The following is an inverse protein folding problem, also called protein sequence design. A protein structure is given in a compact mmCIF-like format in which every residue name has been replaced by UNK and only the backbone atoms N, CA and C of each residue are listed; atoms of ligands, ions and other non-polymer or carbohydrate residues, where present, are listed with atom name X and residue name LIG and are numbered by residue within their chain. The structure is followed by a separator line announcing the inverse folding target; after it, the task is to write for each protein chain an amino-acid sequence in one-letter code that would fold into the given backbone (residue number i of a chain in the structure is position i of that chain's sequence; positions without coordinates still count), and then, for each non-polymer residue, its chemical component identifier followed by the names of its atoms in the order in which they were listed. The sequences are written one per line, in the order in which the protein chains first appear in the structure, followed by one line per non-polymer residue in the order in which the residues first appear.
data_IF_427978692720
#
_entry.id   IF_427978692720
#
_cell.length_a   1.000
_cell.length_b   1.000
_cell.length_c   1.000
_cell.angle_alpha   90.00
_cell.angle_beta   90.00
_cell.angle_gamma   90.00
#
_symmetry.space_group_name_H-M   'P 1'
#
loop_
_entity.id
_entity.type
_entity.pdbx_description
1 polymer ?
#
# COMPACT_ATOMS: atom_id res chain seq x y z
N UNK A 1 -19.37 42.94 6.92
CA UNK A 1 -19.44 41.89 6.18
C UNK A 1 -18.72 40.90 5.65
N UNK A 2 -17.99 39.83 6.50
CA UNK A 2 -17.13 39.51 6.89
C UNK A 2 -17.04 38.01 5.79
N UNK A 3 -16.06 38.13 4.93
CA UNK A 3 -16.20 36.57 3.94
C UNK A 3 -16.07 35.37 4.58
N UNK A 4 -16.88 34.80 4.33
CA UNK A 4 -17.30 33.48 4.60
C UNK A 4 -15.63 32.43 4.12
N UNK A 5 -14.77 32.51 4.96
CA UNK A 5 -13.77 31.02 4.75
C UNK A 5 -14.11 29.94 4.49
N UNK A 6 -14.52 29.64 2.98
CA UNK A 6 -14.96 28.31 3.30
C UNK A 6 -14.55 27.23 3.62
N UNK A 7 -15.25 26.55 4.60
CA UNK A 7 -14.92 25.07 5.16
C UNK A 7 -14.20 24.34 4.55
N UNK A 8 -12.30 24.03 4.98
CA UNK A 8 -12.28 22.97 3.89
C UNK A 8 -12.66 21.54 4.41
N UNK A 9 -14.25 21.40 3.88
CA UNK A 9 -14.44 20.26 4.36
C UNK A 9 -14.01 19.28 2.41
N UNK A 10 -13.59 18.25 2.86
CA UNK A 10 -13.82 17.35 1.69
C UNK A 10 -11.87 17.49 0.76
N UNK A 11 -10.96 16.94 1.38
CA UNK A 11 -9.60 16.89 0.47
C UNK A 11 -9.27 15.24 0.98
N UNK A 12 -10.38 14.59 0.30
CA UNK A 12 -10.81 12.94 0.56
C UNK A 12 -9.42 12.09 0.25
N UNK A 13 -8.82 12.58 -0.35
CA UNK A 13 -7.57 11.94 -0.74
C UNK A 13 -6.40 12.88 -0.89
N UNK A 14 -5.48 12.10 -0.28
CA UNK A 14 -4.12 12.50 -0.51
C UNK A 14 -3.63 13.43 -1.50
N UNK A 15 -3.06 14.15 -1.57
CA UNK A 15 -2.62 14.42 -2.92
C UNK A 15 -2.00 13.75 -3.66
N UNK A 16 -2.50 12.96 -4.72
CA UNK A 16 -1.59 12.20 -5.80
C UNK A 16 -1.02 13.17 -6.46
N UNK A 17 0.59 12.74 -6.51
CA UNK A 17 1.73 13.26 -7.60
C UNK A 17 1.70 12.56 -8.87
N UNK A 18 2.05 13.10 -10.43
CA UNK A 18 2.17 12.67 -11.35
C UNK A 18 3.51 12.02 -11.27
N UNK A 19 4.18 11.54 -9.97
CA UNK A 19 4.90 10.37 -9.99
C UNK A 19 4.56 9.65 -9.15
N UNK A 20 3.53 9.37 -8.66
CA UNK A 20 2.88 7.69 -8.28
C UNK A 20 2.46 7.07 -9.30
N UNK A 21 2.14 7.88 -10.48
CA UNK A 21 1.68 6.91 -11.43
C UNK A 21 2.32 6.74 -12.92
N UNK A 22 3.74 6.90 -12.69
CA UNK A 22 5.14 6.95 -13.72
C UNK A 22 5.40 5.41 -13.60
N UNK A 23 4.89 4.69 -14.46
CA UNK A 23 5.74 3.39 -14.45
C UNK A 23 7.08 3.28 -14.66
N UNK A 24 7.15 2.22 -13.70
CA UNK A 24 8.70 2.13 -13.65
C UNK A 24 9.29 0.53 -13.96
N UNK A 25 10.29 -0.22 -14.55
CA UNK A 25 10.24 -1.22 -15.03
C UNK A 25 11.32 -1.60 -14.40
N UNK A 26 11.33 -2.72 -13.62
CA UNK A 26 12.28 -3.59 -12.55
C UNK A 26 12.24 -4.89 -13.22
N UNK A 27 13.06 -5.53 -12.84
CA UNK A 27 13.72 -7.10 -13.10
C UNK A 27 13.75 -7.09 -11.97
N UNK A 28 12.94 -8.13 -11.49
CA UNK A 28 13.07 -9.33 -10.31
C UNK A 28 13.43 -10.68 -10.59
N UNK A 29 14.85 -10.82 -9.68
CA UNK A 29 14.97 -12.24 -9.93
C UNK A 29 15.28 -13.16 -8.60
N UNK A 30 14.09 -14.31 -8.57
CA UNK A 30 14.19 -15.48 -7.51
C UNK A 30 14.33 -16.60 -7.97
N UNK A 31 14.87 -17.47 -7.43
CA UNK A 31 14.98 -18.86 -7.80
C UNK A 31 15.25 -19.50 -9.24
N UNK A 32 15.71 -18.84 -9.73
CA UNK A 32 16.80 -18.80 -11.18
C UNK A 32 15.62 -18.12 -12.03
N UNK A 33 14.26 -17.90 -12.05
CA UNK A 33 13.48 -17.06 -12.73
C UNK A 33 13.69 -15.90 -12.26
N UNK A 34 13.53 -14.98 -13.50
CA UNK A 34 13.83 -13.18 -13.90
C UNK A 34 12.59 -12.79 -14.64
N UNK A 35 11.71 -11.86 -13.98
CA UNK A 35 10.46 -11.65 -14.22
C UNK A 35 10.53 -10.26 -14.32
N UNK A 36 10.44 -9.60 -15.91
CA UNK A 36 10.53 -7.97 -15.77
C UNK A 36 9.05 -7.37 -15.68
N UNK A 37 8.81 -6.88 -14.77
CA UNK A 37 7.64 -6.10 -14.32
C UNK A 37 7.16 -4.81 -14.58
N UNK A 38 6.39 -4.46 -15.08
CA UNK A 38 6.65 -2.41 -15.33
C UNK A 38 5.42 -2.33 -14.31
N UNK A 39 5.41 -1.30 -13.54
CA UNK A 39 4.59 -1.24 -12.73
C UNK A 39 4.65 0.10 -12.15
N UNK A 40 3.98 0.78 -11.40
CA UNK A 40 3.34 2.57 -11.00
C UNK A 40 4.46 2.77 -9.64
N UNK A 41 5.11 3.95 -9.80
CA UNK A 41 5.93 3.97 -8.72
C UNK A 41 5.54 3.65 -7.54
N UNK A 42 4.31 4.21 -7.30
CA UNK A 42 3.85 4.00 -5.76
C UNK A 42 3.72 2.72 -5.56
N UNK A 43 3.06 1.69 -6.08
CA UNK A 43 2.89 -0.11 -5.95
C UNK A 43 4.31 -0.71 -5.97
N UNK A 44 5.47 -0.03 -5.80
CA UNK A 44 7.05 -0.72 -6.09
C UNK A 44 7.52 0.08 -4.27
N UNK A 45 7.07 1.76 -4.21
CA UNK A 45 7.23 1.72 -2.58
C UNK A 45 6.33 0.68 -1.71
N UNK A 46 5.05 0.43 -1.84
CA UNK A 46 4.25 -0.37 -0.94
C UNK A 46 4.80 -1.69 -1.06
N UNK A 47 5.32 -2.45 -2.55
CA UNK A 47 6.15 -3.79 -2.58
C UNK A 47 7.19 -3.66 -1.66
N UNK A 48 7.91 -2.51 -1.46
CA UNK A 48 9.15 -2.53 -0.70
C UNK A 48 8.85 -1.67 1.27
N UNK A 49 7.50 -1.91 1.09
CA UNK A 49 6.91 -1.66 2.38
C UNK A 49 6.51 -3.19 3.08
N UNK A 50 6.00 -3.20 2.16
CA UNK A 50 5.29 -5.05 2.80
C UNK A 50 6.38 -5.96 2.89
N UNK A 51 7.38 -5.68 2.18
CA UNK A 51 8.51 -6.98 2.09
C UNK A 51 9.48 -6.69 3.58
N UNK A 52 9.63 -5.15 3.93
CA UNK A 52 10.29 -4.72 5.02
C UNK A 52 9.25 -5.18 6.16
N UNK A 53 8.29 -4.89 6.24
CA UNK A 53 7.63 -5.70 7.22
C UNK A 53 6.77 -6.84 7.53
N UNK A 54 7.36 -7.57 6.46
CA UNK A 54 7.41 -9.12 6.50
C UNK A 54 8.97 -10.12 6.87
N UNK A 55 9.98 -9.41 7.01
CA UNK A 55 11.52 -9.47 7.12
C UNK A 55 12.04 -10.38 5.35
N UNK A 56 10.88 -9.76 4.34
CA UNK A 56 11.70 -10.38 3.48
C UNK A 56 11.80 -9.61 2.11
N UNK A 57 12.42 -10.49 1.25
CA UNK A 57 12.77 -9.90 -0.07
C UNK A 57 11.46 -9.26 -1.22
N UNK A 58 11.92 -8.36 -1.74
CA UNK A 58 10.45 -7.84 -3.13
C UNK A 58 10.59 -9.26 -3.75
N UNK A 59 11.39 -9.64 -4.23
CA UNK A 59 11.67 -10.88 -4.65
C UNK A 59 10.80 -12.55 -4.68
N UNK A 60 10.71 -12.44 -3.35
CA UNK A 60 10.25 -13.47 -2.47
C UNK A 60 8.65 -13.31 -2.36
N UNK A 61 8.18 -11.64 -1.99
CA UNK A 61 7.03 -11.76 -1.96
C UNK A 61 5.88 -11.48 -3.75
N UNK A 62 6.80 -10.90 -4.52
CA UNK A 62 6.24 -11.59 -6.15
C UNK A 62 6.53 -12.74 -6.43
N UNK A 63 7.35 -13.52 -6.13
CA UNK A 63 7.36 -15.04 -6.06
C UNK A 63 5.83 -15.74 -5.35
N UNK A 64 5.83 -15.60 -4.35
CA UNK A 64 4.27 -15.63 -3.74
C UNK A 64 3.14 -14.99 -4.32
N UNK A 65 2.91 -13.94 -4.82
CA UNK A 65 1.90 -13.55 -5.28
C UNK A 65 1.66 -14.48 -6.81
N UNK A 66 2.62 -14.26 -7.42
CA UNK A 66 2.83 -14.78 -8.66
C UNK A 66 2.40 -16.13 -8.72
N UNK A 67 2.71 -17.29 -7.16
CA UNK A 67 2.08 -19.10 -7.00
C UNK A 67 0.92 -18.60 -6.46
N UNK A 68 0.49 -17.45 -6.03
CA UNK A 68 -1.47 -17.50 -5.86
C UNK A 68 -2.05 -16.84 -6.81
N UNK A 69 -2.03 -15.88 -7.83
CA UNK A 69 -2.58 -16.09 -9.12
C UNK A 69 -1.84 -16.38 -10.28
N UNK A 70 -2.64 -17.25 -11.09
CA UNK A 70 -1.92 -17.33 -12.81
C UNK A 70 -2.71 -16.71 -13.81
N UNK A 71 -2.70 -15.16 -13.25
CA UNK A 71 -3.15 -14.43 -13.81
C UNK A 71 -2.02 -13.43 -14.63
N UNK A 72 -2.51 -11.91 -14.80
CA UNK A 72 -1.76 -10.81 -15.02
C UNK A 72 -0.50 -10.75 -14.07
N UNK A 73 0.50 -10.78 -13.72
CA UNK A 73 1.47 -10.78 -12.64
C UNK A 73 1.61 -9.18 -11.62
N UNK A 74 1.19 -8.22 -12.73
CA UNK A 74 1.31 -7.04 -12.76
C UNK A 74 -0.32 -6.52 -11.48
N UNK A 75 -1.07 -6.96 -12.41
CA UNK A 75 -2.35 -6.68 -12.09
C UNK A 75 -2.78 -7.13 -10.38
N UNK A 76 -2.15 -8.88 -10.24
CA UNK A 76 -2.04 -9.00 -9.17
C UNK A 76 -1.26 -8.58 -8.07
N UNK A 77 -0.16 -7.50 -8.35
CA UNK A 77 0.58 -7.17 -7.63
C UNK A 77 -0.76 -5.98 -7.08
N UNK A 78 -1.15 -5.27 -7.59
CA UNK A 78 -1.52 -4.09 -7.89
C UNK A 78 -2.75 -4.75 -6.85
N UNK A 79 -3.64 -5.37 -7.04
CA UNK A 79 -4.41 -6.24 -6.24
C UNK A 79 -3.95 -6.53 -4.60
N UNK A 80 -2.76 -6.82 -4.56
CA UNK A 80 -2.18 -7.32 -3.45
C UNK A 80 -1.67 -6.07 -2.37
N UNK A 81 -0.94 -5.38 -2.93
CA UNK A 81 -0.67 -3.90 -2.56
C UNK A 81 -1.70 -3.13 -2.23
N UNK A 82 -2.91 -3.24 -2.38
CA UNK A 82 -4.46 -3.15 -2.26
C UNK A 82 -5.23 -3.19 -0.68
N UNK A 83 -4.62 -4.79 -0.85
CA UNK A 83 -5.50 -5.69 -0.01
C UNK A 83 -4.57 -5.21 1.28
N UNK A 84 -2.91 -5.67 1.23
CA UNK A 84 -2.09 -5.30 2.49
C UNK A 84 -2.37 -4.13 2.57
N UNK A 85 -2.49 -2.75 2.32
CA UNK A 85 -2.80 -1.57 2.80
C UNK A 85 -4.09 -1.47 3.36
N UNK A 86 -5.08 -1.90 3.12
CA UNK A 86 -6.69 -2.28 3.55
C UNK A 86 -6.46 -3.33 4.97
N UNK A 87 -6.01 -4.14 5.06
CA UNK A 87 -5.58 -4.61 6.12
C UNK A 87 -4.81 -4.01 7.17
N UNK A 88 -3.48 -3.72 6.74
CA UNK A 88 -2.73 -3.09 7.76
C UNK A 88 -3.81 -1.47 8.38
N UNK A 89 -4.72 -0.41 7.78
CA UNK A 89 -5.61 0.27 8.10
C UNK A 89 -6.42 -0.31 8.78
N UNK A 90 -7.02 -1.52 8.77
CA UNK A 90 -7.82 -2.22 9.39
C UNK A 90 -7.14 -2.41 11.12
N UNK A 91 -6.01 -3.03 11.03
CA UNK A 91 -5.29 -3.31 11.95
C UNK A 91 -5.20 -2.13 12.81
N UNK A 92 -4.52 -1.30 12.61
CA UNK A 92 -4.75 0.44 13.54
C UNK A 92 -5.73 1.02 13.60
N UNK A 93 -6.77 0.63 12.27
CA UNK A 93 -8.17 1.51 13.44
C UNK A 93 -8.58 0.41 14.51
N UNK A 94 -8.19 -1.33 14.48
CA UNK A 94 -9.20 -1.80 15.54
C UNK A 94 -8.20 -1.60 16.82
N UNK A 95 -6.65 -1.01 16.73
CA UNK A 95 -6.02 -0.27 17.76
C UNK A 95 -6.78 0.81 18.32
N UNK A 96 -6.85 1.46 17.72
CA UNK A 96 -7.47 2.85 18.28
C UNK A 96 -9.04 2.68 18.25
N UNK A 97 -9.91 1.82 17.95
CA UNK A 97 -10.74 1.98 18.32
C UNK A 97 -11.32 1.03 19.78
N UNK A 98 -10.40 0.09 20.26
CA UNK A 98 -9.72 -0.59 21.84
C UNK A 98 -9.63 0.16 22.90
N UNK A 99 -8.90 1.45 22.82
CA UNK A 99 -8.46 1.89 24.21
C UNK A 99 -8.09 3.92 24.39
N UNK A 100 -8.25 4.11 23.05
CA UNK A 100 -8.05 6.35 23.61
C UNK A 100 -8.86 7.37 23.78
N UNK A 101 -9.76 6.86 24.17
CA UNK A 101 -10.81 8.00 24.71
C UNK A 101 -11.25 7.98 26.09
N UNK A 102 -12.23 6.85 25.83
CA UNK A 102 -13.41 6.93 27.70
C UNK A 102 -12.23 6.26 28.36
N UNK A 103 -10.71 5.64 28.26
CA UNK A 103 -10.12 4.81 29.60
C UNK A 103 -9.28 5.95 30.29
N UNK A 104 -8.57 6.80 29.21
CA UNK A 104 -7.98 8.39 30.01
C UNK A 104 -8.34 9.20 30.47
N UNK A 105 -10.02 9.41 30.07
CA UNK A 105 -10.67 10.32 30.84
C UNK A 105 -11.37 10.00 31.99
N UNK A 106 -11.32 9.05 32.23
CA UNK A 106 -12.76 8.30 33.49
C UNK A 106 -11.51 8.14 34.71
N UNK A 107 -9.91 8.01 34.63
CA UNK A 107 -8.97 7.49 35.60
C UNK A 107 -8.44 8.55 35.92
#
# INVERSE_FOLDING_TARGET
MIPAVPHQGERLLLPLTAEDFGPEFRVVARGGVRRGIRLERAFWVTLKQMAESRKCTIGMLVDEIAHAEQGNLTSAIRVACMRGMADENLSLRKLASIRTITAILVA
#
